data_IF_834041670809
#
_entry.id   IF_834041670809
#
_cell.length_a   1.000
_cell.length_b   1.000
_cell.length_c   1.000
_cell.angle_alpha   90.00
_cell.angle_beta   90.00
_cell.angle_gamma   90.00
#
_symmetry.space_group_name_H-M   'P 1'
#
loop_
_entity.id
_entity.type
_entity.pdbx_description
1 polymer ?
#
# COMPACT_ATOMS: atom_id res chain seq x y z
N UNK A 1 -24.58 -17.64 -24.10
CA UNK A 1 -24.74 -18.13 -22.71
C UNK A 1 -23.59 -18.52 -21.82
N UNK A 2 -22.50 -18.20 -22.19
CA UNK A 2 -21.53 -18.36 -20.88
C UNK A 2 -21.27 -17.07 -20.54
N UNK A 3 -21.27 -16.06 -21.21
CA UNK A 3 -21.14 -14.60 -20.46
C UNK A 3 -22.00 -14.16 -20.61
N UNK A 4 -23.42 -14.64 -20.18
CA UNK A 4 -24.82 -14.55 -19.70
C UNK A 4 -24.28 -14.84 -18.41
N UNK A 5 -24.14 -16.23 -18.36
CA UNK A 5 -23.86 -16.55 -16.88
C UNK A 5 -22.39 -16.17 -15.91
N UNK A 6 -21.69 -15.62 -16.52
CA UNK A 6 -20.29 -14.99 -15.91
C UNK A 6 -20.63 -13.56 -15.57
N UNK A 7 -21.75 -12.83 -16.39
CA UNK A 7 -22.15 -11.54 -15.93
C UNK A 7 -23.21 -11.78 -14.64
N UNK A 8 -24.15 -12.68 -14.87
CA UNK A 8 -24.83 -12.66 -13.11
C UNK A 8 -24.12 -13.43 -12.44
N UNK A 9 -22.89 -13.77 -12.01
CA UNK A 9 -21.75 -14.25 -11.13
C UNK A 9 -21.24 -12.99 -10.79
N UNK A 10 -21.01 -11.99 -11.60
CA UNK A 10 -20.09 -10.75 -10.56
C UNK A 10 -21.20 -9.70 -10.52
N UNK A 11 -22.30 -9.38 -11.22
CA UNK A 11 -23.65 -8.61 -10.06
C UNK A 11 -24.15 -9.20 -9.07
N UNK A 12 -23.81 -10.67 -8.80
CA UNK A 12 -24.53 -11.52 -7.72
C UNK A 12 -23.08 -11.33 -6.56
N UNK A 13 -21.81 -11.12 -6.89
CA UNK A 13 -20.49 -11.14 -5.83
C UNK A 13 -20.88 -9.34 -5.68
N UNK A 14 -21.30 -8.69 -6.38
CA UNK A 14 -20.85 -7.22 -6.09
C UNK A 14 -22.22 -6.91 -4.84
N UNK A 15 -23.24 -7.78 -5.50
CA UNK A 15 -24.40 -7.42 -4.32
C UNK A 15 -24.25 -8.41 -3.30
N UNK A 16 -23.70 -9.39 -3.29
CA UNK A 16 -23.82 -10.50 -1.91
C UNK A 16 -23.07 -10.01 -0.54
N UNK A 17 -22.69 -8.60 -0.29
CA UNK A 17 -21.91 -8.03 0.71
C UNK A 17 -22.91 -6.75 0.83
N UNK A 18 -23.78 -6.40 0.33
CA UNK A 18 -24.27 -5.19 0.77
C UNK A 18 -25.32 -5.59 1.86
N UNK A 19 -24.96 -5.58 3.60
CA UNK A 19 -25.78 -6.36 4.67
C UNK A 19 -24.30 -7.60 5.18
N UNK A 20 -22.99 -7.35 4.77
CA UNK A 20 -22.18 -8.51 5.26
C UNK A 20 -21.96 -7.65 6.90
N UNK A 21 -21.82 -7.75 7.63
CA UNK A 21 -21.75 -7.26 9.01
C UNK A 21 -20.08 -6.97 9.18
N UNK A 22 -19.74 -7.94 8.30
CA UNK A 22 -17.99 -8.16 8.81
C UNK A 22 -17.05 -7.83 7.69
N UNK A 23 -17.90 -6.77 6.92
CA UNK A 23 -17.11 -6.57 5.68
C UNK A 23 -16.25 -5.21 5.76
N UNK A 24 -15.88 -4.35 7.24
CA UNK A 24 -14.76 -3.70 7.79
C UNK A 24 -13.62 -4.71 8.34
N UNK A 25 -14.14 -5.67 9.02
CA UNK A 25 -13.32 -6.50 10.04
C UNK A 25 -14.30 -7.06 11.25
N UNK A 26 -13.25 -6.88 12.14
CA UNK A 26 -13.85 -7.22 12.96
C UNK A 26 -12.55 -6.81 15.08
N UNK A 27 -13.40 -6.71 16.22
CA UNK A 27 -12.55 -6.39 17.32
C UNK A 27 -12.70 -7.69 18.13
N UNK A 28 -11.78 -7.89 19.24
CA UNK A 28 -11.73 -8.84 20.18
C UNK A 28 -12.50 -8.00 21.47
N UNK A 29 -13.68 -8.71 22.19
CA UNK A 29 -14.20 -7.82 22.92
C UNK A 29 -14.06 -8.59 24.27
N UNK A 30 -13.38 -9.13 25.35
CA UNK A 30 -13.15 -9.92 26.63
C UNK A 30 -14.56 -9.84 27.64
N UNK A 31 -15.09 -10.65 28.06
CA UNK A 31 -16.48 -10.87 28.82
C UNK A 31 -15.53 -11.86 29.73
N UNK A 32 -15.86 -11.65 31.04
CA UNK A 32 -16.11 -12.54 31.98
C UNK A 32 -17.11 -13.72 32.10
N UNK A 33 -16.99 -15.05 32.43
CA UNK A 33 -17.74 -16.39 32.50
C UNK A 33 -18.09 -16.49 33.67
N UNK A 34 -19.51 -17.05 34.10
CA UNK A 34 -19.44 -17.27 35.40
C UNK A 34 -18.40 -17.67 36.07
N UNK A 35 -17.92 -18.85 35.38
CA UNK A 35 -16.61 -19.54 36.21
C UNK A 35 -15.35 -18.35 36.57
N UNK A 36 -15.46 -17.50 35.97
CA UNK A 36 -14.02 -16.57 35.99
C UNK A 36 -12.91 -16.73 34.74
N UNK A 37 -13.23 -17.69 34.12
CA UNK A 37 -12.62 -17.13 32.84
C UNK A 37 -12.92 -16.29 31.87
N UNK A 38 -11.90 -15.74 31.33
CA UNK A 38 -12.02 -14.36 30.45
C UNK A 38 -12.20 -14.90 28.96
N UNK A 39 -12.97 -15.18 28.22
CA UNK A 39 -13.67 -15.12 26.65
C UNK A 39 -13.89 -13.77 26.06
N UNK A 40 -13.86 -14.09 24.66
CA UNK A 40 -13.61 -12.93 23.65
C UNK A 40 -14.95 -13.09 22.90
N UNK A 41 -15.98 -12.07 22.88
CA UNK A 41 -17.08 -11.82 21.42
C UNK A 41 -15.76 -11.13 20.62
N UNK A 42 -16.58 -11.46 19.05
CA UNK A 42 -15.84 -11.24 17.97
C UNK A 42 -16.98 -10.04 17.46
N UNK A 43 -16.75 -8.74 17.74
CA UNK A 43 -17.90 -7.72 17.30
C UNK A 43 -17.47 -7.13 16.39
N UNK A 44 -18.03 -6.96 14.71
CA UNK A 44 -17.48 -6.45 13.63
C UNK A 44 -17.79 -4.74 13.61
N UNK A 45 -16.81 -4.71 12.98
CA UNK A 45 -16.41 -3.27 12.98
C UNK A 45 -17.55 -2.14 12.04
N UNK A 46 -17.47 -1.47 12.38
CA UNK A 46 -18.49 0.16 11.72
C UNK A 46 -17.34 0.22 10.66
N UNK A 47 -17.86 1.58 9.53
CA UNK A 47 -17.63 2.08 9.08
C UNK A 47 -16.56 3.31 9.64
N UNK A 48 -17.23 3.80 10.20
CA UNK A 48 -16.14 4.51 11.39
C UNK A 48 -15.19 4.19 12.22
N UNK A 49 -15.27 2.82 12.80
CA UNK A 49 -14.00 2.35 13.03
C UNK A 49 -12.91 1.95 11.99
N UNK A 50 -13.31 1.49 10.73
CA UNK A 50 -12.59 1.49 10.18
C UNK A 50 -12.05 2.54 9.60
N UNK A 51 -12.20 3.79 9.97
CA UNK A 51 -11.51 5.03 9.75
C UNK A 51 -10.54 5.41 10.97
N UNK A 52 -11.08 5.32 12.08
CA UNK A 52 -10.25 5.31 13.20
C UNK A 52 -10.41 3.87 13.98
N UNK A 53 -9.56 3.29 13.62
CA UNK A 53 -9.20 1.98 14.30
C UNK A 53 -8.85 2.06 15.64
N UNK A 54 -8.71 1.17 16.46
CA UNK A 54 -8.47 1.08 17.96
C UNK A 54 -7.24 -0.21 17.82
N UNK A 55 -6.26 -0.23 18.68
CA UNK A 55 -5.43 -1.33 18.25
C UNK A 55 -5.50 -2.46 19.31
N UNK A 56 -5.42 -3.47 17.89
CA UNK A 56 -6.03 -4.76 18.24
C UNK A 56 -6.97 -5.01 16.92
N UNK A 57 -7.72 -4.28 16.68
CA UNK A 57 -9.04 -4.17 15.19
C UNK A 57 -8.00 -5.05 14.25
N UNK A 58 -9.04 -6.06 13.65
CA UNK A 58 -9.12 -6.61 12.21
C UNK A 58 -9.19 -6.09 11.24
N UNK A 59 -9.01 -4.90 10.54
CA UNK A 59 -9.11 -4.23 9.54
C UNK A 59 -8.91 -5.50 8.28
N UNK A 60 -10.01 -5.75 7.76
CA UNK A 60 -9.99 -6.47 6.54
C UNK A 60 -9.88 -6.10 5.33
N UNK A 61 -9.00 -6.43 4.48
CA UNK A 61 -8.97 -5.61 2.63
C UNK A 61 -9.03 -6.81 1.90
N UNK A 62 -9.09 -6.04 0.39
CA UNK A 62 -8.98 -6.83 -0.73
C UNK A 62 -7.70 -7.23 -1.17
N UNK A 63 -7.17 -8.49 -1.41
CA UNK A 63 -5.55 -8.64 -2.29
C UNK A 63 -5.06 -7.77 -2.87
N UNK A 64 -5.81 -7.45 -3.78
CA UNK A 64 -5.30 -6.18 -4.76
C UNK A 64 -4.97 -4.80 -3.99
N UNK A 65 -5.58 -4.42 -3.09
CA UNK A 65 -5.51 -3.11 -1.90
C UNK A 65 -3.95 -3.89 -1.70
N UNK A 66 -4.17 -4.38 -0.82
CA UNK A 66 -2.85 -5.01 0.06
C UNK A 66 -1.50 -4.89 -1.17
N UNK A 67 -2.13 -5.70 -2.37
CA UNK A 67 -0.54 -5.90 -2.69
C UNK A 67 0.07 -4.42 -2.97
N UNK A 68 -1.08 -3.59 -3.71
CA UNK A 68 -0.26 -1.73 -3.99
C UNK A 68 -0.12 -1.38 -3.02
N UNK A 69 -0.10 -1.59 -1.65
CA UNK A 69 0.09 -0.88 -0.39
C UNK A 69 1.43 -1.53 0.20
N UNK A 70 1.18 -2.62 0.21
CA UNK A 70 2.64 -3.53 0.06
C UNK A 70 3.99 -3.22 -0.94
N UNK A 71 3.52 -3.39 -1.96
CA UNK A 71 4.62 -2.04 -3.03
C UNK A 71 4.58 -1.44 -2.77
N UNK A 72 4.21 -0.55 -2.25
CA UNK A 72 4.83 1.23 -2.16
C UNK A 72 5.47 1.11 -0.96
N UNK A 73 5.12 0.41 0.07
CA UNK A 73 5.80 0.38 1.03
C UNK A 73 7.31 -0.12 1.20
N UNK A 74 7.67 -1.17 0.31
CA UNK A 74 8.78 -1.55 -0.34
C UNK A 74 9.80 -1.12 -0.39
N UNK A 75 9.13 -0.36 -1.54
CA UNK A 75 9.86 1.01 -2.27
C UNK A 75 9.90 1.83 -1.75
N UNK A 76 9.32 2.40 -0.85
CA UNK A 76 9.83 3.38 -0.23
C UNK A 76 10.68 3.27 1.21
N UNK A 77 10.76 1.80 1.52
CA UNK A 77 11.25 1.57 2.65
C UNK A 77 13.11 1.45 1.38
N UNK A 78 12.71 0.66 0.77
CA UNK A 78 14.26 0.32 -0.35
C UNK A 78 15.03 2.14 -0.40
N UNK A 79 13.92 2.76 -0.69
CA UNK A 79 14.42 4.04 -1.09
C UNK A 79 14.94 4.65 -0.25
N UNK A 80 14.39 4.64 1.34
CA UNK A 80 15.16 5.53 2.50
C UNK A 80 15.76 4.65 3.26
N UNK A 81 16.32 3.44 2.69
CA UNK A 81 17.29 2.58 3.35
C UNK A 81 18.57 2.83 4.30
N UNK A 82 19.15 4.42 3.39
CA UNK A 82 20.21 5.27 4.39
C UNK A 82 20.01 6.58 4.79
N UNK A 83 18.67 6.62 5.24
CA UNK A 83 18.01 7.58 6.09
C UNK A 83 17.61 7.15 7.47
N UNK A 84 18.50 7.24 8.19
CA UNK A 84 18.54 6.34 9.29
C UNK A 84 17.42 7.50 10.38
N UNK A 85 16.73 8.70 10.18
CA UNK A 85 15.72 8.98 10.87
C UNK A 85 14.73 8.93 10.30
N UNK A 86 14.40 8.65 8.80
CA UNK A 86 13.25 8.25 8.07
C UNK A 86 12.79 6.83 8.57
N UNK A 87 11.37 6.37 8.79
CA UNK A 87 10.44 5.41 8.44
C UNK A 87 9.44 5.43 7.88
N UNK A 88 9.35 4.29 7.12
CA UNK A 88 7.91 3.94 6.64
C UNK A 88 7.23 3.06 7.13
N UNK A 89 5.77 3.22 7.48
CA UNK A 89 4.88 2.86 8.31
C UNK A 89 3.93 2.05 7.37
N UNK A 90 3.08 0.98 7.41
CA UNK A 90 1.45 0.55 6.67
C UNK A 90 1.15 0.06 7.80
N UNK A 91 -0.15 0.26 7.50
CA UNK A 91 -1.13 -0.22 8.62
C UNK A 91 -1.13 -0.12 9.86
N UNK A 92 0.15 0.67 10.18
CA UNK A 92 0.27 0.67 11.68
C UNK A 92 -0.58 2.06 12.44
N UNK A 93 -1.65 1.78 13.39
CA UNK A 93 -2.21 3.24 14.09
C UNK A 93 -1.11 3.86 14.41
N UNK A 94 -1.04 5.04 13.67
CA UNK A 94 -0.55 6.53 14.63
C UNK A 94 -1.48 7.42 15.15
N UNK A 95 -0.91 8.09 16.14
CA UNK A 95 -1.25 8.86 17.17
C UNK A 95 -0.45 9.92 17.19
N UNK A 96 -1.37 11.20 16.39
CA UNK A 96 -0.90 12.34 16.17
C UNK A 96 -0.68 13.58 17.08
N UNK A 97 0.11 14.29 16.90
CA UNK A 97 0.43 15.14 17.61
C UNK A 97 -0.62 16.37 18.39
N UNK A 98 -1.73 16.44 17.16
CA UNK A 98 -2.41 17.49 17.26
C UNK A 98 -3.39 16.65 18.26
N UNK A 99 -3.69 17.77 19.37
CA UNK A 99 -5.25 17.23 20.45
C UNK A 99 -6.72 17.02 20.18
N UNK A 100 -7.00 16.24 20.41
CA UNK A 100 -8.00 15.48 20.08
C UNK A 100 -8.49 15.18 18.70
N UNK A 101 -7.17 14.55 17.87
CA UNK A 101 -7.21 14.71 16.36
C UNK A 101 -7.22 12.52 17.05
N UNK A 102 -8.84 11.97 16.18
CA UNK A 102 -8.23 10.38 16.60
C UNK A 102 -7.45 10.32 15.89
N UNK A 103 -6.63 8.76 16.54
CA UNK A 103 -5.75 8.06 15.39
C UNK A 103 -6.70 7.47 14.81
N UNK A 104 -5.42 7.21 13.02
CA UNK A 104 -5.70 6.80 12.00
C UNK A 104 -4.71 5.77 11.57
N UNK A 105 -4.79 4.89 10.70
CA UNK A 105 -3.81 3.84 10.23
C UNK A 105 -3.41 3.84 8.83
N UNK A 106 -2.84 4.90 8.44
CA UNK A 106 -2.77 4.90 6.87
C UNK A 106 -2.28 4.09 6.54
N UNK A 107 -2.55 3.81 4.76
CA UNK A 107 -1.90 2.89 3.95
C UNK A 107 -0.89 2.47 3.78
N UNK A 108 0.06 3.64 3.32
CA UNK A 108 1.33 4.04 3.81
C UNK A 108 1.69 5.74 4.55
N UNK A 109 2.30 5.65 5.44
CA UNK A 109 2.79 6.94 5.63
C UNK A 109 4.27 6.57 5.78
N UNK A 110 5.35 8.35 5.99
CA UNK A 110 6.86 8.23 5.59
C UNK A 110 6.54 9.44 6.50
N UNK A 111 7.35 8.97 8.00
CA UNK A 111 7.79 9.53 9.11
C UNK A 111 9.21 10.39 9.24
N UNK A 112 9.40 11.44 9.42
CA UNK A 112 10.74 12.14 9.56
C UNK A 112 11.31 12.20 11.09
N UNK A 113 12.35 12.73 11.04
CA UNK A 113 12.81 13.14 12.57
C UNK A 113 13.25 11.78 13.33
N UNK A 114 12.72 10.58 13.54
CA UNK A 114 12.87 9.53 14.33
C UNK A 114 13.95 9.37 14.90
N UNK A 115 14.57 8.87 16.56
CA UNK A 115 15.51 9.17 16.91
C UNK A 115 16.13 7.68 16.80
N UNK A 116 15.10 6.73 16.68
CA UNK A 116 15.42 5.36 16.77
C UNK A 116 14.44 4.03 16.54
N UNK A 117 15.01 3.44 15.74
CA UNK A 117 13.48 2.78 15.54
C UNK A 117 13.25 1.29 16.41
N UNK A 118 12.16 1.19 16.50
CA UNK A 118 11.51 0.15 17.53
C UNK A 118 10.25 -0.89 16.88
N UNK A 119 10.14 -1.80 17.37
CA UNK A 119 8.68 -2.26 16.89
C UNK A 119 7.75 -2.15 17.48
N UNK A 120 7.49 -1.21 16.55
CA UNK A 120 5.50 -0.59 17.25
C UNK A 120 4.57 -1.36 16.75
N UNK A 121 3.94 -1.58 17.85
CA UNK A 121 2.17 -1.61 17.68
C UNK A 121 0.96 -0.97 17.34
N UNK A 122 1.74 0.89 17.62
CA UNK A 122 1.31 1.84 17.73
C UNK A 122 2.38 2.58 17.49
N UNK A 123 2.04 3.96 16.44
CA UNK A 123 2.90 4.84 16.43
C UNK A 123 2.77 6.03 17.24
N UNK A 124 3.56 6.86 17.86
CA UNK A 124 2.59 8.05 18.59
C UNK A 124 4.18 9.04 18.06
N UNK A 125 3.56 10.12 17.50
CA UNK A 125 4.29 11.16 16.47
C UNK A 125 5.09 12.22 17.78
N UNK A 126 4.16 12.31 18.73
CA UNK A 126 4.80 13.08 19.70
C UNK A 126 6.16 12.47 20.77
N UNK A 127 5.78 11.20 21.13
CA UNK A 127 6.67 10.28 21.33
C UNK A 127 8.14 9.85 21.16
N UNK A 128 7.56 10.02 19.78
CA UNK A 128 8.97 9.24 18.97
C UNK A 128 10.19 10.67 18.60
N UNK A 129 8.87 11.72 18.48
CA UNK A 129 9.97 13.22 18.36
C UNK A 129 10.07 13.27 16.52
N UNK A 130 8.92 12.64 16.03
CA UNK A 130 8.66 12.74 14.35
C UNK A 130 7.65 13.66 13.73
N UNK A 131 7.76 13.48 12.58
CA UNK A 131 7.00 14.25 12.02
C UNK A 131 6.21 13.20 10.49
N UNK A 132 5.53 13.83 10.20
CA UNK A 132 4.82 13.34 8.96
C UNK A 132 5.19 14.15 7.94
N UNK A 133 5.70 13.26 6.99
CA UNK A 133 6.43 13.74 5.56
C UNK A 133 5.04 13.52 4.21
N UNK A 134 4.53 12.42 3.93
CA UNK A 134 3.80 12.01 3.26
C UNK A 134 2.88 11.02 3.83
N UNK A 135 1.80 10.87 3.39
CA UNK A 135 0.77 9.98 3.56
C UNK A 135 0.22 9.47 2.24
N UNK A 136 0.16 7.82 1.60
CA UNK A 136 -0.92 7.28 0.73
C UNK A 136 -1.56 6.71 1.18
N UNK A 137 -3.26 7.08 1.12
CA UNK A 137 -4.10 6.02 0.91
C UNK A 137 -4.49 5.43 -0.73
N UNK A 138 -4.80 4.58 -0.90
CA UNK A 138 -5.49 3.54 -1.83
C UNK A 138 -6.77 3.19 -1.92
N UNK A 139 -7.60 3.46 -2.48
CA UNK A 139 -9.11 4.01 -1.85
C UNK A 139 -9.57 2.18 -2.41
N UNK A 140 -10.76 2.15 -1.09
CA UNK A 140 -10.75 0.66 -1.36
C UNK A 140 -12.55 0.70 -1.53
N UNK A 141 -13.81 0.03 -2.37
CA UNK A 141 -14.59 0.35 -2.52
C UNK A 141 -15.84 0.66 -1.05
N UNK A 142 -15.46 0.22 -0.11
CA UNK A 142 -16.43 0.63 0.75
C UNK A 142 -15.82 1.76 2.08
N UNK A 143 -14.72 1.79 1.61
CA UNK A 143 -13.96 3.47 2.58
C UNK A 143 -13.64 4.08 1.91
N UNK A 144 -13.84 4.42 0.22
CA UNK A 144 -13.37 5.64 -0.64
C UNK A 144 -13.83 6.73 -0.02
N UNK A 145 -15.09 7.08 0.62
CA UNK A 145 -15.56 8.01 0.68
C UNK A 145 -14.88 9.02 2.10
N UNK A 146 -14.25 8.39 2.78
CA UNK A 146 -13.25 8.68 3.94
C UNK A 146 -12.07 9.07 3.54
N UNK A 147 -11.38 8.49 2.17
CA UNK A 147 -9.99 9.02 1.63
C UNK A 147 -10.40 9.79 0.72
N UNK A 148 -11.18 10.28 0.05
CA UNK A 148 -12.00 11.80 -0.47
C UNK A 148 -12.18 12.63 0.35
N UNK A 149 -12.63 12.69 1.94
CA UNK A 149 -13.48 13.50 2.59
C UNK A 149 -12.83 13.44 4.05
N UNK A 150 -12.73 12.89 4.77
CA UNK A 150 -12.19 12.71 6.29
C UNK A 150 -11.06 12.55 6.71
N UNK A 151 -10.61 11.54 5.88
CA UNK A 151 -8.81 11.88 5.73
C UNK A 151 -8.15 13.05 5.36
N UNK A 152 -9.33 13.62 4.18
CA UNK A 152 -8.04 15.19 3.87
C UNK A 152 -8.24 16.05 5.06
N UNK A 153 -9.16 15.92 5.84
CA UNK A 153 -9.53 17.17 6.86
C UNK A 153 -8.40 16.26 8.32
N UNK A 154 -8.45 15.67 8.44
CA UNK A 154 -8.02 14.72 9.83
C UNK A 154 -6.26 14.94 9.52
N UNK A 155 -5.57 14.27 7.93
CA UNK A 155 -3.88 14.60 7.86
C UNK A 155 -3.95 16.19 7.69
N UNK A 156 -5.02 16.72 7.22
CA UNK A 156 -4.29 18.29 7.31
C UNK A 156 -4.01 18.70 8.57
N UNK A 157 -5.09 18.67 9.82
CA UNK A 157 -5.21 18.64 10.89
C UNK A 157 -3.81 18.49 11.25
N UNK A 158 -3.47 17.06 10.78
CA UNK A 158 -2.02 16.26 11.64
C UNK A 158 -1.16 17.13 10.89
N UNK A 159 -1.36 18.08 10.11
CA UNK A 159 0.14 18.50 9.68
C UNK A 159 0.72 18.12 8.58
N UNK A 160 0.37 16.95 8.47
CA UNK A 160 0.67 16.67 7.00
C UNK A 160 1.30 16.68 5.60
N UNK A 161 2.50 17.18 5.25
CA UNK A 161 3.03 18.35 4.18
C UNK A 161 2.08 17.54 2.56
N UNK A 162 2.21 16.90 2.62
CA UNK A 162 1.70 15.75 1.01
C UNK A 162 0.90 14.77 1.92
N UNK A 163 -0.43 14.87 0.79
CA UNK A 163 -1.27 13.79 1.04
C UNK A 163 -1.26 13.23 -0.43
N UNK A 164 -1.63 11.88 -0.56
CA UNK A 164 -2.15 11.23 -1.85
C UNK A 164 -2.99 10.34 -1.95
N UNK A 165 -4.35 10.43 -2.55
CA UNK A 165 -4.95 9.14 -3.06
C UNK A 165 -4.61 8.84 -4.66
N UNK A 166 -4.57 7.36 -4.00
CA UNK A 166 -4.88 6.43 -5.28
C UNK A 166 -6.33 6.27 -5.37
N UNK A 167 -6.51 6.51 -6.42
CA UNK A 167 -8.43 6.23 -6.66
C UNK A 167 -8.46 5.17 -7.56
N UNK A 168 -8.71 3.94 -7.40
CA UNK A 168 -9.06 3.03 -7.65
C UNK A 168 -10.39 2.55 -7.44
N UNK A 169 -11.35 2.96 -8.64
CA UNK A 169 -12.66 2.64 -8.03
C UNK A 169 -13.23 1.96 -9.22
N UNK A 170 -14.41 1.00 -9.09
CA UNK A 170 -15.12 0.42 -10.06
C UNK A 170 -16.89 0.49 -9.92
N UNK A 171 -17.34 1.29 -10.65
CA UNK A 171 -18.61 1.32 -10.35
C UNK A 171 -19.56 1.09 -11.91
N UNK A 172 -20.37 0.59 -11.70
CA UNK A 172 -21.67 0.65 -12.67
C UNK A 172 -21.33 1.04 -14.05
N UNK A 173 -19.81 0.07 -14.60
CA UNK A 173 -19.39 0.58 -15.86
C UNK A 173 -18.29 1.47 -16.08
N UNK A 174 -17.98 2.61 -15.04
CA UNK A 174 -16.77 3.17 -15.07
C UNK A 174 -15.79 2.85 -14.15
N UNK A 175 -14.62 2.79 -14.74
CA UNK A 175 -13.06 2.76 -14.20
C UNK A 175 -12.60 3.60 -13.91
N UNK A 176 -12.60 4.32 -12.85
CA UNK A 176 -11.28 5.31 -12.28
C UNK A 176 -10.39 5.22 -11.63
N UNK A 177 -9.34 5.79 -12.51
CA UNK A 177 -7.76 5.59 -12.26
C UNK A 177 -6.98 6.51 -12.14
N UNK A 178 -7.07 7.17 -11.08
CA UNK A 178 -6.37 8.65 -10.97
C UNK A 178 -5.56 8.66 -9.68
N UNK A 179 -4.61 9.24 -9.82
CA UNK A 179 -4.05 10.46 -8.82
C UNK A 179 -4.34 11.14 -8.26
N UNK A 180 -4.49 12.01 -6.73
CA UNK A 180 -4.76 12.95 -6.48
C UNK A 180 -3.82 13.15 -5.13
N UNK A 181 -3.24 14.65 -5.91
CA UNK A 181 -2.38 14.52 -4.53
C UNK A 181 -2.66 15.84 -4.18
N UNK A 182 -2.65 16.25 -2.91
CA UNK A 182 -2.67 17.67 -2.04
C UNK A 182 -1.36 17.91 -1.11
N UNK A 183 -0.93 19.28 -1.46
CA UNK A 183 -0.27 19.76 -0.40
C UNK A 183 -0.15 20.40 0.17
N UNK A 184 0.32 20.80 1.58
CA UNK A 184 -0.43 21.78 3.16
C UNK A 184 -0.45 23.11 2.43
N UNK A 185 -1.42 24.40 2.62
CA UNK A 185 -1.43 25.50 2.95
C UNK A 185 -1.64 26.05 4.08
N UNK A 186 -1.75 27.47 4.45
CA UNK A 186 -2.40 28.35 5.39
C UNK A 186 -3.85 27.93 5.99
N UNK A 187 -4.61 27.45 4.52
CA UNK A 187 -5.94 27.50 4.83
C UNK A 187 -6.39 26.07 4.34
N UNK A 188 -5.65 24.88 4.42
CA UNK A 188 -6.13 23.84 3.54
C UNK A 188 -5.03 23.23 2.73
N UNK A 189 -5.41 21.79 2.03
CA UNK A 189 -5.17 21.18 0.96
C UNK A 189 -5.19 22.18 -0.31
N UNK A 190 -3.98 22.07 -1.22
CA UNK A 190 -4.28 22.32 -2.30
C UNK A 190 -3.66 21.44 -3.04
N UNK A 191 -4.88 21.00 -4.61
CA UNK A 191 -4.51 20.20 -4.78
C UNK A 191 -3.20 20.41 -6.54
N UNK A 192 -2.29 19.47 -6.06
CA UNK A 192 -1.33 19.00 -7.12
C UNK A 192 -1.69 18.70 -8.42
N UNK A 193 -1.14 19.50 -9.52
CA UNK A 193 -1.24 18.91 -10.72
C UNK A 193 -0.69 18.09 -10.93
N UNK A 194 -0.64 17.08 -11.69
CA UNK A 194 0.28 15.85 -11.78
C UNK A 194 0.87 16.33 -13.46
N UNK A 195 1.90 15.72 -14.12
CA UNK A 195 2.74 16.01 -14.42
C UNK A 195 2.50 16.00 -16.33
N UNK A 196 2.40 15.64 -17.11
CA UNK A 196 1.91 15.62 -18.65
C UNK A 196 1.42 14.03 -18.82
N UNK A 197 1.87 13.20 -18.11
CA UNK A 197 2.13 11.82 -18.09
C UNK A 197 0.85 11.29 -16.67
N UNK A 198 0.60 12.34 -16.14
CA UNK A 198 -0.47 12.18 -14.84
C UNK A 198 0.42 11.50 -13.89
N UNK A 199 1.87 11.97 -13.74
CA UNK A 199 2.35 11.39 -12.56
C UNK A 199 2.74 12.69 -11.54
N UNK A 200 2.60 12.04 -10.37
CA UNK A 200 3.11 13.08 -8.80
C UNK A 200 4.00 12.74 -8.55
N UNK A 201 4.80 13.83 -8.05
CA UNK A 201 6.21 14.09 -8.25
C UNK A 201 6.27 13.56 -6.11
N UNK A 202 7.03 12.40 -5.77
CA UNK A 202 6.59 12.71 -3.93
C UNK A 202 8.39 12.80 -3.40
N UNK A 203 8.26 14.44 -3.13
CA UNK A 203 9.59 15.11 -2.56
C UNK A 203 10.53 13.61 -1.61
N UNK A 204 9.38 13.60 -0.63
CA UNK A 204 10.03 12.47 0.48
C UNK A 204 10.55 11.58 0.43
N UNK A 205 10.45 10.61 -0.94
CA UNK A 205 11.05 9.87 -1.11
C UNK A 205 12.15 9.93 -2.86
N UNK A 206 11.65 10.92 -3.15
CA UNK A 206 12.21 11.30 -4.56
C UNK A 206 11.98 10.09 -5.58
N UNK A 207 10.72 9.61 -5.31
CA UNK A 207 10.16 9.13 -6.53
C UNK A 207 9.05 9.80 -6.82
N UNK A 208 8.87 9.54 -8.70
CA UNK A 208 7.61 9.53 -9.41
C UNK A 208 6.77 8.68 -8.73
N UNK A 209 5.27 8.70 -8.73
CA UNK A 209 4.19 7.83 -8.89
C UNK A 209 3.37 8.09 -10.12
N UNK A 210 3.18 6.73 -10.92
CA UNK A 210 2.38 7.46 -11.36
C UNK A 210 1.39 5.77 -11.40
N UNK A 211 0.65 5.40 -12.91
CA UNK A 211 -1.03 4.40 -12.94
C UNK A 211 -0.30 3.92 -14.34
N UNK A 212 -0.03 2.93 -14.23
CA UNK A 212 -0.01 2.01 -15.99
C UNK A 212 -0.66 0.75 -16.01
N UNK A 213 -2.02 1.19 -16.81
CA UNK A 213 -2.89 0.89 -16.82
C UNK A 213 -4.13 0.12 -15.63
N UNK A 214 -3.71 -0.92 -15.11
CA UNK A 214 -4.22 -1.31 -13.53
C UNK A 214 -3.68 -0.83 -12.53
N UNK A 215 -1.85 -0.70 -12.82
CA UNK A 215 -1.01 -0.97 -12.22
C UNK A 215 -0.71 0.27 -11.28
N UNK A 216 -0.45 0.36 -9.99
CA UNK A 216 0.26 1.13 -9.51
C UNK A 216 1.65 1.26 -9.33
N UNK A 217 2.63 2.14 -10.46
CA UNK A 217 4.14 2.16 -10.93
C UNK A 217 4.78 3.51 -9.53
N UNK A 218 6.07 2.91 -9.33
CA UNK A 218 6.87 4.34 -8.84
C UNK A 218 7.68 3.99 -9.66
N UNK A 219 8.47 5.24 -10.23
CA UNK A 219 9.73 5.55 -11.21
C UNK A 219 10.78 6.31 -10.18
N UNK A 220 11.67 6.20 -10.54
CA UNK A 220 12.84 7.20 -10.18
C UNK A 220 13.02 8.36 -11.24
N UNK A 221 13.76 9.36 -10.24
CA UNK A 221 14.73 10.63 -11.11
C UNK A 221 15.10 10.51 -12.35
N UNK A 222 14.99 9.46 -12.90
CA UNK A 222 15.20 9.47 -14.45
C UNK A 222 14.37 8.47 -15.23
N UNK A 223 12.73 8.19 -14.06
CA UNK A 223 11.69 8.03 -15.01
C UNK A 223 11.65 6.82 -15.33
N UNK A 224 12.94 5.63 -14.81
CA UNK A 224 12.64 4.43 -14.94
C UNK A 224 11.64 3.91 -14.12
N UNK A 225 10.80 2.72 -14.28
CA UNK A 225 10.10 1.70 -13.25
C UNK A 225 10.92 1.39 -12.40
N UNK A 226 10.57 1.09 -10.85
CA UNK A 226 10.55 0.21 -10.32
C UNK A 226 9.55 -0.84 -10.28
N UNK A 227 10.79 -2.27 -10.10
CA UNK A 227 9.84 -3.44 -10.13
C UNK A 227 9.16 -4.02 -8.97
N UNK A 228 8.30 -4.63 -9.04
CA UNK A 228 7.61 -5.21 -7.83
C UNK A 228 8.61 -6.70 -7.44
N UNK A 229 9.22 -7.01 -6.38
CA UNK A 229 9.31 -7.95 -5.54
C UNK A 229 9.49 -9.46 -6.19
N UNK A 230 7.63 -9.28 -6.73
CA UNK A 230 7.31 -10.68 -7.27
C UNK A 230 8.27 -10.74 -8.67
N UNK A 231 8.31 -9.43 -9.43
CA UNK A 231 8.88 -9.59 -10.71
C UNK A 231 10.33 -9.70 -10.62
N UNK A 232 10.90 -8.62 -9.78
CA UNK A 232 12.24 -8.81 -9.23
C UNK A 232 12.70 -10.43 -10.03
N UNK A 233 11.91 -11.24 -8.80
CA UNK A 233 11.86 -12.47 -8.33
C UNK A 233 11.57 -13.32 -9.95
N UNK A 234 11.01 -13.07 -10.66
CA UNK A 234 10.59 -13.84 -11.66
C UNK A 234 11.46 -13.92 -12.46
N UNK A 235 12.54 -12.33 -13.11
CA UNK A 235 13.18 -11.79 -13.49
C UNK A 235 14.59 -12.40 -13.15
N UNK A 236 15.27 -12.73 -11.75
CA UNK A 236 16.19 -13.12 -11.51
C UNK A 236 16.24 -15.05 -12.46
N UNK A 237 15.02 -15.56 -11.73
CA UNK A 237 14.66 -17.06 -12.42
C UNK A 237 15.08 -17.36 -13.63
N UNK A 238 14.25 -16.39 -14.45
CA UNK A 238 14.41 -16.60 -15.66
C UNK A 238 15.93 -16.03 -15.97
N UNK A 239 16.76 -15.10 -15.76
CA UNK A 239 18.04 -14.79 -15.98
C UNK A 239 19.11 -16.32 -15.67
N UNK A 240 18.88 -16.99 -14.27
CA UNK A 240 19.43 -17.99 -14.14
C UNK A 240 19.40 -19.16 -15.14
N UNK A 241 18.22 -19.23 -15.34
CA UNK A 241 17.64 -20.19 -16.34
C UNK A 241 18.26 -20.43 -17.55
N UNK A 242 18.80 -18.79 -18.28
CA UNK A 242 19.13 -18.25 -19.40
C UNK A 242 20.64 -18.30 -19.69
N UNK A 243 21.17 -17.99 -18.25
CA UNK A 243 22.66 -18.43 -17.74
C UNK A 243 22.86 -20.34 -17.91
N UNK A 244 22.04 -20.99 -17.12
CA UNK A 244 22.38 -22.37 -16.88
C UNK A 244 22.31 -22.92 -18.52
N UNK A 245 21.34 -22.62 -19.28
CA UNK A 245 21.27 -23.05 -20.83
C UNK A 245 22.68 -22.80 -21.91
N UNK A 246 23.01 -21.31 -21.29
CA UNK A 246 23.93 -20.66 -21.68
C UNK A 246 25.44 -21.39 -21.72
N UNK A 247 25.85 -22.16 -20.42
CA UNK A 247 26.74 -22.70 -19.57
C UNK A 247 26.75 -24.07 -20.45
N UNK A 248 25.54 -24.96 -20.23
CA UNK A 248 25.14 -26.20 -21.25
C UNK A 248 25.64 -25.79 -22.93
N UNK A 249 25.13 -25.22 -23.44
CA UNK A 249 25.63 -24.92 -24.70
C UNK A 249 27.12 -24.71 -24.77
N UNK A 250 27.69 -24.07 -23.71
CA UNK A 250 29.75 -23.51 -24.10
C UNK A 250 29.91 -25.11 -24.13
N UNK A 251 29.67 -25.79 -22.87
CA UNK A 251 30.12 -27.09 -22.67
C UNK A 251 29.80 -28.11 -23.99
N UNK A 252 28.98 -28.21 -24.42
CA UNK A 252 28.57 -29.17 -25.64
C UNK A 252 29.41 -28.63 -26.56
N UNK A 253 29.63 -27.61 -27.26
CA UNK A 253 30.43 -27.05 -27.76
C UNK A 253 31.63 -26.96 -27.89
N UNK A 254 32.20 -27.40 -26.60
CA UNK A 254 33.35 -27.66 -26.55
C UNK A 254 34.07 -28.78 -26.24
N UNK A 255 32.79 -29.96 -25.77
CA UNK A 255 33.06 -31.18 -26.12
C UNK A 255 33.24 -31.67 -27.52
N UNK A 256 32.26 -30.84 -28.37
CA UNK A 256 32.29 -31.73 -29.79
C UNK A 256 33.20 -31.12 -30.49
N UNK A 257 34.35 -30.05 -30.11
CA UNK A 257 35.23 -29.11 -30.41
C UNK A 257 36.72 -29.74 -30.28
N UNK A 258 36.56 -30.67 -28.71
CA UNK A 258 37.96 -31.50 -28.53
C UNK A 258 37.23 -32.64 -29.24
N UNK A 259 36.10 -32.92 -29.92
CA UNK A 259 36.20 -34.63 -30.61
C UNK A 259 36.75 -34.43 -31.77
N UNK A 260 36.31 -33.32 -32.80
CA UNK A 260 36.98 -32.69 -34.30
C UNK A 260 38.84 -32.86 -33.86
N UNK A 261 38.72 -31.96 -32.85
CA UNK A 261 40.42 -32.06 -32.59
C UNK A 261 40.71 -32.93 -32.88
N UNK A 262 40.50 -34.03 -31.72
CA UNK A 262 40.93 -35.44 -31.56
C UNK A 262 41.15 -36.49 -32.78
N UNK A 263 40.07 -36.00 -33.72
CA UNK A 263 39.85 -37.01 -34.59
C UNK A 263 40.88 -36.26 -36.01
N UNK A 264 41.77 -35.16 -36.11
CA UNK A 264 42.36 -34.60 -36.99
C UNK A 264 43.72 -34.60 -36.89
#
# INVERSE_FOLDING_TARGET
MAQHKQRETIDAATQAHAGDEWQYGFRYVPFETPHGTTEYNLVPLTLDDALYPQEGDQVVHSDIHQRRCVYLYNVFRARLTTNTTATVLHDVLVRWETPDLRPNAPDVVVMTGVRERREWSSFDVAAEAARPALVIEVTSPHTRIHDLANKTDDYFDAGVPLYVIVDFSERRRTHTRRLLGYQTSLDGYVPIVPNERGWLWLEPVSLWLGIDGDNLVCYDQNEQPIDDYAELTEARIAAEARAAEAEQRVAALEAELQRLRSAA
#
